data_IF_157297898934
#
_entry.id   IF_157297898934
#
_cell.length_a   1.000
_cell.length_b   1.000
_cell.length_c   1.000
_cell.angle_alpha   90.00
_cell.angle_beta   90.00
_cell.angle_gamma   90.00
#
_symmetry.space_group_name_H-M   'P 1'
#
loop_
_entity.id
_entity.type
_entity.pdbx_description
1 polymer ?
#
# COMPACT_ATOMS: atom_id res chain seq x y z
N UNK A 1 18.45 4.41 7.84
CA UNK A 1 18.05 3.09 8.22
C UNK A 1 16.64 3.56 9.33
N UNK A 2 17.34 4.53 10.98
CA UNK A 2 16.27 4.95 11.71
C UNK A 2 14.98 5.34 11.07
N UNK A 3 14.90 6.47 10.26
CA UNK A 3 13.47 7.20 9.83
C UNK A 3 12.43 5.85 8.75
N UNK A 4 13.62 5.04 8.57
CA UNK A 4 12.44 3.67 7.48
C UNK A 4 12.24 3.28 9.05
N UNK A 5 12.65 2.79 9.75
CA UNK A 5 11.84 2.11 10.44
C UNK A 5 10.54 2.94 11.17
N UNK A 6 10.73 4.04 11.59
CA UNK A 6 9.83 4.94 12.39
C UNK A 6 9.03 5.41 11.13
N UNK A 7 8.77 4.86 9.89
CA UNK A 7 7.77 5.78 9.09
C UNK A 7 7.59 4.96 7.54
N UNK A 8 7.46 3.38 7.83
CA UNK A 8 8.12 2.35 7.14
C UNK A 8 7.64 2.61 5.83
N UNK A 9 6.29 2.58 5.65
CA UNK A 9 5.20 2.30 4.64
C UNK A 9 5.21 3.96 3.73
N UNK A 10 5.64 4.78 4.41
CA UNK A 10 6.10 6.03 4.04
C UNK A 10 7.19 5.83 2.97
N UNK A 11 8.44 5.12 3.59
CA UNK A 11 9.49 5.08 3.02
C UNK A 11 9.46 3.72 2.07
N UNK A 12 8.89 3.37 1.56
CA UNK A 12 8.31 1.95 0.98
C UNK A 12 7.97 3.11 0.06
N UNK A 13 6.89 3.88 -0.21
CA UNK A 13 6.51 4.26 -1.34
C UNK A 13 7.36 5.10 -1.84
N UNK A 14 8.09 5.83 -1.00
CA UNK A 14 8.79 6.93 -1.63
C UNK A 14 10.30 6.66 -2.44
N UNK A 15 10.64 5.62 -1.81
CA UNK A 15 12.13 4.59 -2.30
C UNK A 15 11.54 3.38 -3.61
N UNK A 16 10.83 2.91 -3.15
CA UNK A 16 10.65 1.71 -4.56
C UNK A 16 9.14 2.47 -5.06
N UNK A 17 9.10 3.53 -5.53
CA UNK A 17 8.17 3.80 -6.44
C UNK A 17 7.22 3.40 -6.57
N UNK A 18 6.21 3.11 -5.21
CA UNK A 18 4.87 2.51 -4.89
C UNK A 18 3.81 3.64 -4.77
N UNK A 19 3.56 3.62 -6.35
CA UNK A 19 1.70 4.97 -6.43
C UNK A 19 1.21 4.50 -5.30
N UNK A 20 0.49 6.15 -5.00
CA UNK A 20 -0.50 5.90 -4.08
C UNK A 20 -1.80 6.20 -4.75
N UNK A 21 -2.42 4.98 -5.13
CA UNK A 21 -3.26 5.20 -6.09
C UNK A 21 -4.47 4.08 -5.94
N UNK A 22 -5.63 3.52 -6.52
CA UNK A 22 -6.75 2.46 -6.36
C UNK A 22 -6.12 1.43 -7.38
N UNK A 23 -5.34 1.53 -7.98
CA UNK A 23 -4.97 0.43 -8.90
C UNK A 23 -3.53 -0.64 -8.15
N UNK A 24 -2.66 0.85 -7.10
CA UNK A 24 -2.14 -0.23 -5.87
C UNK A 24 -2.26 -0.73 -5.33
N UNK A 25 -3.80 -0.26 -5.17
CA UNK A 25 -4.28 -0.68 -3.64
C UNK A 25 -4.74 -1.94 -3.82
N UNK A 26 -5.80 -1.79 -4.86
CA UNK A 26 -6.31 -3.27 -5.51
C UNK A 26 -5.47 -4.07 -5.74
N UNK A 27 -4.09 -4.07 -6.16
CA UNK A 27 -3.16 -4.68 -6.18
C UNK A 27 -2.82 -5.64 -4.88
N UNK A 28 -2.15 -4.77 -3.74
CA UNK A 28 -1.93 -5.03 -2.38
C UNK A 28 -2.94 -5.64 -2.03
N UNK A 29 -4.08 -5.84 -1.79
CA UNK A 29 -5.41 -5.94 -1.29
C UNK A 29 -5.69 -7.32 -2.14
N UNK A 30 -5.53 -7.95 -3.04
CA UNK A 30 -5.19 -9.30 -3.79
C UNK A 30 -4.46 -10.11 -3.01
N UNK A 31 -2.38 -9.11 -2.87
CA UNK A 31 -1.43 -10.19 -2.80
C UNK A 31 -1.84 -10.37 -1.24
N UNK A 32 -2.32 -9.19 -0.54
CA UNK A 32 -3.33 -10.16 1.33
C UNK A 32 -3.72 -11.17 1.12
N UNK A 33 -5.07 -10.82 -0.08
CA UNK A 33 -5.86 -12.07 0.58
C UNK A 33 -5.38 -13.54 -0.40
N UNK A 34 -4.20 -13.51 -1.09
CA UNK A 34 -3.62 -14.85 -1.31
C UNK A 34 -2.78 -14.78 -0.86
N UNK A 35 -2.09 -14.11 0.35
CA UNK A 35 -1.31 -15.17 1.34
C UNK A 35 -2.11 -15.10 2.77
N UNK A 36 -3.37 -14.44 2.95
CA UNK A 36 -4.03 -15.03 4.02
C UNK A 36 -4.74 -16.27 4.10
N UNK A 37 -5.15 -16.36 2.70
CA UNK A 37 -5.96 -17.81 2.22
C UNK A 37 -4.62 -18.78 2.32
N UNK A 38 -3.74 -18.09 1.80
CA UNK A 38 -2.67 -19.84 2.07
C UNK A 38 -2.15 -20.36 3.21
N UNK A 39 -1.89 -19.25 4.04
CA UNK A 39 -1.58 -19.46 5.82
C UNK A 39 -3.18 -20.11 6.42
N UNK A 40 -4.72 -19.74 6.24
CA UNK A 40 -5.47 -20.14 6.96
C UNK A 40 -5.80 -21.35 6.27
N UNK A 41 -5.57 -21.82 5.12
CA UNK A 41 -5.77 -23.11 4.39
C UNK A 41 -4.43 -24.17 5.08
N UNK A 42 -3.34 -23.30 5.34
CA UNK A 42 -2.17 -24.45 6.00
C UNK A 42 -2.92 -24.40 7.67
N UNK A 43 -3.34 -23.42 8.14
CA UNK A 43 -3.90 -23.96 9.64
C UNK A 43 -5.10 -24.93 9.60
N UNK A 44 -6.10 -24.99 8.66
CA UNK A 44 -6.88 -25.70 8.48
C UNK A 44 -6.35 -27.01 8.39
N UNK A 45 -5.89 -27.68 7.34
CA UNK A 45 -4.92 -28.82 6.81
C UNK A 45 -4.21 -29.39 8.43
N UNK A 46 -3.50 -28.30 8.83
CA UNK A 46 -2.96 -28.65 10.18
C UNK A 46 -3.74 -29.17 11.46
N UNK A 47 -4.99 -28.80 11.59
CA UNK A 47 -5.92 -28.94 12.71
C UNK A 47 -6.99 -30.38 11.79
N UNK A 48 -7.26 -30.23 10.74
CA UNK A 48 -7.81 -31.68 10.43
C UNK A 48 -7.12 -32.91 10.92
N UNK A 49 -5.26 -32.78 10.23
CA UNK A 49 -4.64 -33.86 10.47
C UNK A 49 -4.73 -33.96 12.24
N UNK A 50 -4.62 -33.18 13.04
CA UNK A 50 -4.40 -33.25 14.39
C UNK A 50 -5.75 -34.09 14.95
N UNK A 51 -6.96 -33.55 14.45
CA UNK A 51 -8.51 -34.47 14.89
C UNK A 51 -8.28 -36.22 14.25
N UNK A 52 -7.75 -36.03 12.97
CA UNK A 52 -7.70 -37.61 12.70
C UNK A 52 -6.89 -38.54 13.51
N UNK A 53 -5.62 -37.46 13.85
CA UNK A 53 -4.04 -38.50 14.38
C UNK A 53 -5.09 -39.01 15.87
N UNK A 54 -5.78 -37.50 16.60
CA UNK A 54 -6.12 -37.75 18.09
C UNK A 54 -7.51 -38.69 17.69
N UNK A 55 -8.24 -38.84 17.22
CA UNK A 55 -9.32 -40.04 16.91
C UNK A 55 -8.75 -41.90 17.45
N UNK A 56 -7.77 -41.51 16.67
CA UNK A 56 -6.92 -43.37 16.08
C UNK A 56 -6.03 -43.20 17.31
N UNK A 57 -5.95 -42.03 18.68
CA UNK A 57 -4.83 -42.29 19.49
C UNK A 57 -4.98 -43.13 20.49
N UNK A 58 -6.04 -43.40 21.13
CA UNK A 58 -6.35 -44.87 21.88
C UNK A 58 -6.64 -46.25 21.55
N UNK A 59 -6.42 -46.22 20.07
CA UNK A 59 -6.03 -47.57 19.46
C UNK A 59 -4.90 -48.10 19.39
N UNK A 60 -4.04 -47.10 19.37
CA UNK A 60 -2.37 -47.45 19.19
C UNK A 60 -1.68 -47.18 20.83
N UNK A 61 -1.02 -47.90 20.91
CA UNK A 61 -0.19 -47.78 22.08
C UNK A 61 0.41 -46.96 22.26
N UNK A 62 0.44 -46.18 23.35
CA UNK A 62 1.10 -45.07 23.82
C UNK A 62 2.70 -45.06 23.62
N UNK A 63 3.39 -46.14 23.99
CA UNK A 63 4.72 -46.26 23.38
C UNK A 63 4.96 -46.06 21.35
N UNK A 64 4.26 -47.01 20.87
CA UNK A 64 4.05 -46.41 19.42
C UNK A 64 3.79 -45.17 19.20
N UNK A 65 2.55 -44.21 19.76
CA UNK A 65 2.62 -43.05 19.30
C UNK A 65 2.95 -41.98 19.80
N UNK A 66 4.32 -42.15 20.55
CA UNK A 66 5.43 -41.41 21.32
C UNK A 66 6.63 -41.59 20.54
N UNK A 67 6.94 -42.94 19.97
CA UNK A 67 8.00 -42.92 19.37
C UNK A 67 8.09 -42.88 17.55
N UNK A 68 7.16 -42.86 17.11
CA UNK A 68 6.86 -43.32 15.78
C UNK A 68 5.25 -42.37 15.40
N UNK A 69 5.76 -40.92 16.01
CA UNK A 69 3.99 -40.21 15.51
C UNK A 69 4.79 -40.08 13.88
N UNK A 70 5.68 -39.43 13.87
CA UNK A 70 6.41 -38.92 12.14
C UNK A 70 5.54 -40.16 11.05
N UNK A 71 5.84 -41.50 11.95
CA UNK A 71 5.75 -42.51 11.01
C UNK A 71 4.36 -43.18 10.64
N UNK A 72 3.49 -42.74 11.41
CA UNK A 72 2.45 -42.63 11.72
C UNK A 72 1.53 -41.84 10.54
N UNK A 73 1.82 -40.36 11.16
CA UNK A 73 1.41 -39.58 9.91
C UNK A 73 1.86 -39.55 8.56
N UNK A 74 2.98 -40.20 8.11
CA UNK A 74 3.13 -40.88 6.84
C UNK A 74 2.57 -42.08 6.14
N UNK A 75 2.31 -42.96 6.71
CA UNK A 75 1.63 -43.93 6.77
C UNK A 75 0.11 -43.50 6.25
N UNK A 76 -0.45 -42.67 7.53
CA UNK A 76 -1.94 -42.00 6.74
C UNK A 76 -2.19 -41.09 5.41
N UNK A 77 -1.32 -41.35 5.34
CA UNK A 77 -0.86 -40.15 3.91
C UNK A 77 -1.05 -38.79 3.88
N UNK A 78 -0.94 -38.52 5.05
CA UNK A 78 -0.53 -37.16 4.90
C UNK A 78 0.61 -36.67 4.59
N UNK A 79 0.83 -35.60 4.10
CA UNK A 79 1.81 -34.75 3.00
C UNK A 79 2.73 -33.57 3.97
N UNK A 80 3.62 -33.62 3.48
CA UNK A 80 3.83 -31.85 4.01
C UNK A 80 3.57 -31.15 3.71
N UNK A 81 2.73 -30.03 4.29
CA UNK A 81 2.43 -29.13 3.59
C UNK A 81 3.40 -28.09 3.40
N UNK A 82 4.24 -27.83 1.99
CA UNK A 82 4.96 -26.96 1.67
C UNK A 82 4.28 -25.83 1.18
N UNK A 83 5.16 -24.75 1.99
CA UNK A 83 5.02 -23.45 1.29
C UNK A 83 5.88 -22.70 1.32
N UNK A 84 7.24 -23.15 0.88
CA UNK A 84 8.47 -22.78 0.54
C UNK A 84 8.85 -21.62 -0.55
N UNK A 85 7.56 -22.19 -1.73
CA UNK A 85 7.29 -20.94 -2.66
C UNK A 85 6.71 -19.43 -2.22
N UNK A 86 5.77 -19.88 -1.28
CA UNK A 86 5.72 -18.18 -0.25
C UNK A 86 6.64 -17.63 0.53
N UNK A 87 6.87 -16.87 -0.43
CA UNK A 87 7.72 -15.63 -0.26
C UNK A 87 7.46 -14.24 -0.05
N UNK A 88 7.06 -13.98 1.22
CA UNK A 88 7.04 -12.30 1.94
C UNK A 88 7.85 -11.55 1.37
N UNK A 89 7.38 -10.58 0.27
CA UNK A 89 8.43 -9.44 -0.30
C UNK A 89 9.26 -8.75 1.12
N UNK A 90 10.81 -8.56 0.96
CA UNK A 90 11.44 -7.80 2.01
C UNK A 90 12.23 -7.05 1.22
N UNK A 91 11.99 -5.23 1.89
CA UNK A 91 12.50 -4.38 1.26
C UNK A 91 13.70 -3.86 2.27
N UNK A 92 14.35 -4.06 1.74
CA UNK A 92 15.66 -3.41 2.21
C UNK A 92 16.16 -2.26 2.17
N UNK A 93 16.33 -0.98 3.27
CA UNK A 93 17.10 0.25 3.30
C UNK A 93 18.92 -0.03 3.49
N UNK A 94 19.53 0.53 2.96
CA UNK A 94 21.12 0.65 3.18
C UNK A 94 21.54 1.69 3.61
N UNK A 95 22.08 2.33 4.38
CA UNK A 95 23.18 3.59 4.68
C UNK A 95 24.56 3.19 4.60
N UNK A 96 25.61 3.01 4.19
CA UNK A 96 26.60 3.45 4.11
C UNK A 96 27.08 5.08 4.11
N UNK A 97 28.14 5.56 5.37
CA UNK A 97 28.89 6.81 5.15
C UNK A 97 29.97 6.85 4.07
N UNK A 98 30.08 8.13 3.75
CA UNK A 98 30.84 8.17 2.47
C UNK A 98 32.39 7.51 2.28
N UNK A 99 33.11 7.58 3.42
CA UNK A 99 34.22 6.60 4.21
C UNK A 99 33.91 5.29 4.59
N UNK A 100 32.92 4.52 4.14
CA UNK A 100 32.67 3.37 4.99
C UNK A 100 33.05 3.16 6.11
N UNK A 101 32.59 4.14 6.76
CA UNK A 101 33.41 3.66 8.79
C UNK A 101 32.37 3.21 9.30
N UNK A 102 30.58 3.14 8.66
CA UNK A 102 29.45 3.35 9.28
C UNK A 102 28.88 3.01 8.25
N UNK A 103 27.84 1.86 8.66
CA UNK A 103 26.99 1.55 7.99
C UNK A 103 25.40 1.10 8.98
N UNK A 104 24.12 1.15 8.08
CA UNK A 104 23.20 0.86 9.07
C UNK A 104 22.14 0.01 7.87
N UNK A 105 21.65 -0.79 8.11
CA UNK A 105 20.66 -1.94 7.61
C UNK A 105 19.35 -2.09 8.35
N UNK A 106 18.01 -1.68 7.50
CA UNK A 106 17.05 -2.04 7.91
C UNK A 106 16.01 -2.78 6.96
N UNK A 107 15.60 -3.81 6.94
CA UNK A 107 14.14 -4.83 6.32
C UNK A 107 12.93 -4.72 7.23
N UNK A 108 12.51 -4.01 5.89
CA UNK A 108 10.76 -4.23 6.02
C UNK A 108 10.21 -5.77 5.09
N UNK A 109 10.14 -6.47 6.10
CA UNK A 109 8.54 -7.59 5.55
C UNK A 109 7.73 -7.66 5.66
N UNK A 110 7.06 -7.35 4.33
CA UNK A 110 5.52 -7.21 4.18
C UNK A 110 4.85 -8.65 3.93
N UNK A 111 4.77 -9.30 5.29
CA UNK A 111 4.31 -10.33 6.27
C UNK A 111 2.26 -10.20 5.84
N UNK A 112 1.65 -10.91 6.16
CA UNK A 112 0.43 -10.69 6.11
C UNK A 112 -0.08 -9.75 6.97
N UNK A 113 0.69 -9.51 7.95
CA UNK A 113 0.23 -8.47 9.42
C UNK A 113 0.69 -6.90 8.79
N UNK A 114 1.83 -6.98 7.95
CA UNK A 114 2.71 -5.55 7.60
C UNK A 114 1.95 -5.35 6.15
N UNK A 115 1.45 -6.22 5.42
CA UNK A 115 0.56 -6.09 4.19
C UNK A 115 -0.60 -5.82 4.80
N UNK A 116 -1.35 -6.04 5.83
CA UNK A 116 -2.75 -5.55 6.26
C UNK A 116 -1.82 -4.09 6.37
N UNK A 117 -1.64 -3.83 7.66
CA UNK A 117 -1.53 -2.18 7.49
C UNK A 117 -0.55 -1.59 6.68
N UNK A 118 0.22 -1.84 5.85
CA UNK A 118 0.16 -1.03 4.22
C UNK A 118 -0.60 -1.03 3.65
N UNK A 119 -1.87 -1.83 3.29
CA UNK A 119 -3.01 -1.76 2.44
C UNK A 119 -3.87 -0.69 3.48
N UNK A 120 -4.22 -0.59 4.50
CA UNK A 120 -4.64 0.20 5.06
C UNK A 120 -4.14 1.71 5.01
N UNK A 121 -2.55 1.60 5.25
CA UNK A 121 -1.60 3.16 5.07
C UNK A 121 -2.20 3.54 3.36
N UNK A 122 -2.36 2.53 2.69
CA UNK A 122 -2.32 3.12 0.93
C UNK A 122 -4.11 3.54 0.92
N UNK A 123 -5.31 3.11 1.31
CA UNK A 123 -6.45 3.43 1.77
C UNK A 123 -6.42 4.79 2.20
N UNK A 124 -6.11 4.70 3.46
CA UNK A 124 -5.98 6.58 4.09
C UNK A 124 -5.23 7.31 3.11
N UNK A 125 -4.39 6.94 2.26
CA UNK A 125 -3.95 8.21 1.55
C UNK A 125 -4.73 8.30 0.20
N UNK A 126 -5.32 7.32 -0.41
CA UNK A 126 -6.42 7.36 -1.33
C UNK A 126 -7.31 7.85 -1.23
N UNK A 127 -8.04 7.76 0.44
CA UNK A 127 -9.45 8.51 1.01
C UNK A 127 -8.95 10.02 0.78
N UNK A 128 -7.46 10.28 1.54
CA UNK A 128 -7.31 11.48 1.28
C UNK A 128 -7.16 12.38 0.69
N UNK A 129 -6.25 11.87 -0.49
CA UNK A 129 -6.12 12.33 -2.00
C UNK A 129 -8.00 12.68 -2.51
N UNK A 130 -8.33 11.69 -2.48
CA UNK A 130 -10.05 12.29 -3.12
C UNK A 130 -10.82 12.77 -2.72
N UNK A 131 -10.16 13.31 -0.84
CA UNK A 131 -11.45 14.08 -0.45
C UNK A 131 -11.39 15.82 -1.12
N UNK A 132 -12.09 16.66 -0.38
CA UNK A 132 -11.85 18.41 -0.87
C UNK A 132 -10.45 18.59 -0.21
N UNK A 133 -10.17 18.28 0.62
CA UNK A 133 -9.20 18.60 1.79
C UNK A 133 -8.11 18.26 1.21
N UNK A 134 -7.83 17.20 0.20
CA UNK A 134 -6.73 16.36 -0.22
C UNK A 134 -6.71 17.21 -1.41
N UNK A 135 -7.87 17.16 -2.22
CA UNK A 135 -7.61 18.26 -3.21
C UNK A 135 -7.27 19.71 -3.40
N UNK A 136 -7.92 20.03 -2.79
CA UNK A 136 -7.49 21.53 -2.17
C UNK A 136 -5.96 21.80 -2.29
N UNK A 137 -5.30 21.11 -1.02
CA UNK A 137 -4.00 20.66 -1.29
C UNK A 137 -3.27 20.50 -2.34
N UNK A 138 -3.37 20.01 -3.45
CA UNK A 138 -3.21 19.98 -4.53
C UNK A 138 -2.99 21.34 -5.51
N UNK A 139 -3.75 22.21 -4.99
CA UNK A 139 -3.89 23.68 -5.77
C UNK A 139 -2.69 24.24 -5.52
N UNK A 140 -1.25 24.29 -5.99
CA UNK A 140 0.23 24.98 -5.86
C UNK A 140 0.58 26.03 -6.53
N UNK A 141 1.02 26.56 -6.05
CA UNK A 141 1.26 28.01 -6.35
C UNK A 141 1.73 27.46 -7.98
N UNK A 142 2.69 26.96 -8.23
CA UNK A 142 3.01 26.62 -9.64
C UNK A 142 1.98 26.18 -10.63
N UNK A 143 0.82 25.11 -9.84
CA UNK A 143 -0.33 24.87 -10.94
C UNK A 143 -1.01 26.05 -11.14
N UNK A 144 -1.17 26.86 -10.30
CA UNK A 144 -2.12 28.33 -10.44
C UNK A 144 -1.59 29.31 -11.91
N UNK A 145 -0.24 29.04 -11.65
CA UNK A 145 0.21 29.94 -12.53
C UNK A 145 0.31 29.65 -14.04
N UNK A 146 0.88 28.01 -14.16
CA UNK A 146 0.13 27.20 -15.43
C UNK A 146 -0.89 27.47 -15.93
N UNK A 147 -2.03 27.48 -15.13
CA UNK A 147 -3.37 27.54 -15.53
C UNK A 147 -3.60 29.31 -16.03
N UNK A 148 -2.90 30.35 -15.43
CA UNK A 148 -3.05 31.83 -15.67
C UNK A 148 -2.29 31.80 -17.24
N UNK A 149 -1.13 31.06 -17.03
CA UNK A 149 -0.32 31.04 -18.85
C UNK A 149 -0.90 30.73 -19.82
N UNK A 150 -1.89 29.17 -19.08
CA UNK A 150 -2.51 28.47 -20.19
C UNK A 150 -3.35 29.88 -21.27
N UNK A 151 -4.04 30.05 -19.76
CA UNK A 151 -5.68 30.94 -20.44
C UNK A 151 -5.03 32.45 -20.72
N UNK A 152 -3.85 32.74 -20.78
CA UNK A 152 -3.08 33.83 -21.20
C UNK A 152 -3.54 34.99 -20.30
N UNK A 153 -3.43 34.51 -19.52
CA UNK A 153 -4.07 35.83 -18.02
C UNK A 153 -5.03 36.79 -18.46
N UNK A 154 -6.01 35.73 -18.68
CA UNK A 154 -7.55 36.10 -19.25
C UNK A 154 -8.69 35.73 -18.20
N UNK A 155 -9.57 36.39 -17.57
CA UNK A 155 -10.71 35.99 -16.97
C UNK A 155 -11.86 34.98 -17.79
N UNK A 156 -11.71 33.93 -17.89
CA UNK A 156 -12.66 32.80 -18.63
C UNK A 156 -14.33 33.29 -18.48
N UNK A 157 -14.43 34.02 -17.77
CA UNK A 157 -16.33 34.22 -17.55
C UNK A 157 -16.51 35.84 -18.16
N UNK A 158 -15.71 36.46 -17.64
CA UNK A 158 -15.72 38.11 -18.36
C UNK A 158 -14.76 38.69 -19.16
N UNK A 159 -13.63 37.99 -19.59
CA UNK A 159 -12.66 38.09 -20.66
C UNK A 159 -11.53 39.40 -20.83
N UNK A 160 -11.91 39.80 -19.61
CA UNK A 160 -10.65 41.17 -18.79
C UNK A 160 -9.43 40.45 -18.12
N UNK A 161 -8.63 40.86 -18.95
CA UNK A 161 -6.74 40.38 -18.89
C UNK A 161 -6.50 41.48 -17.80
N UNK A 162 -4.78 40.73 -17.67
CA UNK A 162 -3.98 41.46 -16.72
C UNK A 162 -3.16 42.32 -17.76
N UNK A 163 -3.19 42.39 -18.84
CA UNK A 163 -2.49 42.97 -20.25
C UNK A 163 -3.38 44.69 -20.21
N UNK A 164 -5.03 43.79 -20.19
CA UNK A 164 -5.90 45.56 -20.29
C UNK A 164 -6.08 45.74 -19.08
N UNK A 165 -5.71 45.16 -17.77
CA UNK A 165 -6.27 45.90 -16.60
C UNK A 165 -5.12 45.20 -15.45
N UNK A 166 -3.99 45.92 -15.71
CA UNK A 166 -2.58 45.86 -14.31
C UNK A 166 -3.16 45.55 -13.43
N UNK A 167 -4.04 46.20 -12.50
CA UNK A 167 -4.26 45.70 -11.34
C UNK A 167 -5.01 44.80 -10.99
N UNK A 168 -5.62 43.49 -11.75
CA UNK A 168 -6.64 42.54 -11.88
C UNK A 168 -6.00 41.21 -10.83
N UNK A 169 -6.72 40.80 -9.77
CA UNK A 169 -6.10 39.67 -9.62
C UNK A 169 -6.75 38.62 -9.91
N UNK A 170 -6.38 37.94 -10.47
CA UNK A 170 -7.12 36.72 -11.71
C UNK A 170 -6.50 35.75 -10.05
N UNK A 171 -7.66 34.74 -9.94
CA UNK A 171 -7.78 33.46 -9.48
C UNK A 171 -8.20 32.35 -9.89
N UNK A 172 -7.73 30.67 -9.37
CA UNK A 172 -8.18 29.85 -10.14
C UNK A 172 -9.17 28.87 -9.64
N UNK A 173 -9.92 28.94 -10.08
CA UNK A 173 -11.25 28.26 -9.99
C UNK A 173 -11.61 26.64 -10.39
N UNK A 174 -12.51 25.42 -9.30
CA UNK A 174 -12.67 24.99 -10.42
C UNK A 174 -13.58 24.69 -11.79
N UNK A 175 -14.00 23.88 -12.60
CA UNK A 175 -14.97 24.30 -13.67
C UNK A 175 -15.98 23.64 -12.89
N UNK A 176 -15.76 22.24 -12.29
CA UNK A 176 -16.87 21.50 -11.81
C UNK A 176 -16.37 21.29 -10.47
N UNK A 177 -16.92 22.45 -9.80
CA UNK A 177 -16.89 22.17 -8.07
C UNK A 177 -16.44 20.68 -7.40
N UNK A 178 -14.99 21.45 -6.58
CA UNK A 178 -15.19 20.06 -5.65
C UNK A 178 -15.92 19.24 -4.86
N UNK A 179 -17.03 20.07 -4.36
CA UNK A 179 -18.66 19.57 -3.55
C UNK A 179 -19.16 18.99 -4.74
N UNK A 180 -18.96 18.93 -6.06
CA UNK A 180 -19.82 18.49 -7.00
C UNK A 180 -18.84 17.51 -7.47
N UNK A 181 -17.87 16.82 -6.64
CA UNK A 181 -17.11 15.76 -7.65
C UNK A 181 -16.12 15.89 -8.46
N UNK A 182 -15.90 17.14 -8.54
CA UNK A 182 -14.83 17.31 -9.30
C UNK A 182 -13.30 17.15 -8.70
N UNK A 183 -12.71 17.40 -9.62
CA UNK A 183 -10.69 17.43 -9.32
C UNK A 183 -9.92 18.43 -9.61
N UNK A 184 -8.72 18.60 -9.02
CA UNK A 184 -7.71 19.00 -9.06
C UNK A 184 -6.98 18.63 -10.51
N UNK A 185 -7.61 19.18 -11.62
CA UNK A 185 -7.28 18.55 -12.42
C UNK A 185 -6.81 19.98 -13.38
N UNK A 186 -5.45 19.99 -14.68
CA UNK A 186 -5.39 21.33 -15.51
C UNK A 186 -6.50 21.66 -15.85
N UNK A 187 -7.60 20.25 -16.77
CA UNK A 187 -8.75 20.12 -17.31
C UNK A 187 -9.89 21.07 -16.70
N UNK A 188 -9.95 20.77 -15.43
CA UNK A 188 -11.20 21.04 -14.63
C UNK A 188 -11.24 22.60 -13.68
N UNK A 189 -9.36 23.12 -14.35
CA UNK A 189 -9.35 24.62 -13.56
C UNK A 189 -9.39 25.59 -14.36
N UNK A 190 -9.36 26.78 -13.68
CA UNK A 190 -10.07 28.13 -14.99
C UNK A 190 -9.26 29.21 -14.58
N UNK A 191 -8.91 30.66 -14.57
CA UNK A 191 -8.59 31.53 -14.47
C UNK A 191 -9.85 32.85 -13.75
N UNK A 192 -9.87 33.06 -13.37
CA UNK A 192 -11.60 34.10 -12.56
C UNK A 192 -10.70 35.19 -12.70
#
# INVERSE_FOLDING_TARGET
CKNANAQPFKYLCKYFNIKTDEETLSNFENVLNDFAAAEQGKKLLLSEREIIINSIKNDISALIYTLSKERLVKKLGFETIDLSDLHFPVYTFQYVSAGGNSSARCDIKLDVENLDKFANYLNDLVKFKNSIQGQRALMSSKLREMIKERDNYTCKSCSISTHTERNLLLEIDHIIPLSKGGFTTESNLQAL
#
